data_IF_829274008605
#
_entry.id   IF_829274008605
#
_cell.length_a   1.000
_cell.length_b   1.000
_cell.length_c   1.000
_cell.angle_alpha   90.00
_cell.angle_beta   90.00
_cell.angle_gamma   90.00
#
_symmetry.space_group_name_H-M   'P 1'
#
loop_
_entity.id
_entity.type
_entity.pdbx_description
1 polymer ?
#
# COMPACT_ATOMS: atom_id res chain seq x y z
N UNK A 1 27.76 -11.89 16.76
CA UNK A 1 27.36 -11.70 15.20
C UNK A 1 26.43 -12.52 15.06
N UNK A 2 26.14 -13.46 15.32
CA UNK A 2 24.60 -14.04 14.51
C UNK A 2 23.33 -13.67 15.49
N UNK A 3 23.29 -13.39 16.59
CA UNK A 3 22.18 -12.55 17.05
C UNK A 3 21.97 -11.36 16.49
N UNK A 4 22.68 -10.81 15.95
CA UNK A 4 22.69 -9.42 15.19
C UNK A 4 21.57 -9.84 14.26
N UNK A 5 21.75 -10.93 12.87
CA UNK A 5 21.28 -11.22 11.36
C UNK A 5 19.96 -11.75 11.95
N UNK A 6 19.70 -12.15 13.53
CA UNK A 6 18.06 -12.86 13.16
C UNK A 6 17.48 -11.56 14.08
N UNK A 7 17.62 -10.74 14.41
CA UNK A 7 17.10 -9.43 15.03
C UNK A 7 16.70 -8.56 14.09
N UNK A 8 17.31 -8.55 13.22
CA UNK A 8 17.66 -7.56 11.72
C UNK A 8 16.28 -8.26 10.71
N UNK A 9 16.57 -10.14 10.54
CA UNK A 9 15.58 -10.04 9.82
C UNK A 9 13.72 -9.93 10.81
N UNK A 10 14.03 -10.42 11.82
CA UNK A 10 12.51 -10.27 12.31
C UNK A 10 12.43 -8.52 12.11
N UNK A 11 12.76 -8.18 12.23
CA UNK A 11 12.80 -6.72 12.04
C UNK A 11 12.16 -5.94 10.77
N UNK A 12 12.57 -6.52 10.07
CA UNK A 12 12.42 -6.66 8.88
C UNK A 12 11.20 -7.15 7.90
N UNK A 13 10.82 -8.01 8.72
CA UNK A 13 9.68 -8.86 8.48
C UNK A 13 8.20 -8.27 9.36
N UNK A 14 8.86 -7.51 10.24
CA UNK A 14 7.41 -7.06 11.04
C UNK A 14 7.45 -5.64 10.33
N UNK A 15 8.24 -4.98 9.76
CA UNK A 15 8.04 -3.29 9.39
C UNK A 15 7.79 -3.75 7.88
N UNK A 16 7.82 -4.73 7.10
CA UNK A 16 6.91 -4.96 5.53
C UNK A 16 5.97 -5.46 5.68
N UNK A 17 5.31 -5.86 6.87
CA UNK A 17 3.95 -6.78 6.96
C UNK A 17 3.00 -5.19 7.96
N UNK A 18 3.42 -4.98 8.44
CA UNK A 18 2.90 -3.20 9.14
C UNK A 18 3.24 -2.42 7.89
N UNK A 19 3.69 -2.21 6.97
CA UNK A 19 4.06 -1.12 5.77
C UNK A 19 3.10 -1.87 4.50
N UNK A 20 2.71 -3.28 4.54
CA UNK A 20 1.42 -4.18 3.72
C UNK A 20 0.25 -3.48 3.98
N UNK A 21 -0.41 -3.84 5.36
CA UNK A 21 -1.14 -3.50 6.40
C UNK A 21 -1.30 -1.93 6.33
N UNK A 22 -0.61 -1.28 6.52
CA UNK A 22 -0.80 0.15 6.27
C UNK A 22 -1.17 0.57 4.81
N UNK A 23 -0.78 0.14 3.75
CA UNK A 23 -0.92 0.37 2.11
C UNK A 23 -2.35 -0.16 2.33
N UNK A 24 -2.80 -1.23 2.56
CA UNK A 24 -3.90 -2.17 2.14
C UNK A 24 -5.48 -1.07 2.75
N UNK A 25 -5.14 -0.88 3.83
CA UNK A 25 -6.21 0.28 4.83
C UNK A 25 -5.95 1.90 4.28
N UNK A 26 -4.72 2.24 3.84
CA UNK A 26 -4.88 3.63 3.08
C UNK A 26 -5.35 3.10 1.54
N UNK A 27 -5.79 2.18 0.79
CA UNK A 27 -6.54 2.20 -0.36
C UNK A 27 -7.59 1.65 -0.26
N UNK A 28 -8.05 1.36 1.22
CA UNK A 28 -9.50 0.52 1.58
C UNK A 28 -10.14 1.92 1.75
N UNK A 29 -9.44 3.32 2.33
CA UNK A 29 -9.88 4.48 3.27
C UNK A 29 -10.04 5.19 2.51
N UNK A 30 -9.02 4.64 1.03
CA UNK A 30 -9.11 6.06 -0.17
C UNK A 30 -10.61 5.91 -1.52
N UNK A 31 -10.89 4.13 -1.28
CA UNK A 31 -12.11 3.96 -2.06
C UNK A 31 -13.24 4.76 -1.75
N UNK A 32 -12.97 4.13 -0.05
CA UNK A 32 -14.32 4.79 0.73
C UNK A 32 -14.75 5.93 0.41
N UNK A 33 -13.65 6.79 -0.04
CA UNK A 33 -13.86 8.23 0.13
C UNK A 33 -14.41 8.63 -1.56
N UNK A 34 -13.91 7.74 -2.08
CA UNK A 34 -13.93 8.33 -3.78
C UNK A 34 -15.41 7.51 -4.21
N UNK A 35 -16.52 8.92 -4.48
CA UNK A 35 -17.75 8.14 -5.00
C UNK A 35 -17.91 7.85 -6.09
N UNK A 36 -18.20 6.33 -5.87
CA UNK A 36 -18.28 5.13 -7.23
C UNK A 36 -17.20 4.20 -6.28
N UNK A 37 -17.69 3.42 -7.17
CA UNK A 37 -17.09 1.77 -6.74
C UNK A 37 -15.76 1.69 -8.16
N UNK A 38 -14.59 2.40 -6.95
CA UNK A 38 -13.52 1.72 -7.88
C UNK A 38 -12.64 0.36 -8.52
N UNK A 39 -13.40 -0.69 -8.00
CA UNK A 39 -13.88 -2.09 -8.41
C UNK A 39 -14.76 -2.28 -9.70
N UNK A 40 -15.66 -1.33 -9.56
CA UNK A 40 -17.04 -2.07 -9.80
C UNK A 40 -16.46 -0.81 -12.24
N UNK A 41 -15.54 -0.26 -11.27
CA UNK A 41 -15.16 0.94 -13.04
C UNK A 41 -13.90 -0.24 -13.34
N UNK A 42 -13.27 -0.36 -12.43
CA UNK A 42 -12.46 -1.44 -13.43
C UNK A 42 -12.46 -2.84 -13.38
N UNK A 43 -13.46 -3.10 -12.96
CA UNK A 43 -14.18 -4.81 -13.35
C UNK A 43 -14.84 -4.88 -14.43
N UNK A 44 -16.00 -4.27 -14.54
CA UNK A 44 -16.88 -3.74 -15.14
C UNK A 44 -16.94 -3.20 -16.04
N UNK A 45 -16.48 -2.01 -16.17
CA UNK A 45 -16.20 -0.91 -17.20
C UNK A 45 -15.43 -0.94 -18.39
N UNK A 46 -14.41 -1.88 -17.33
CA UNK A 46 -13.02 -1.77 -17.98
C UNK A 46 -12.15 -0.43 -18.14
N UNK A 47 -12.20 0.34 -17.36
CA UNK A 47 -12.29 2.23 -17.26
C UNK A 47 -10.41 2.22 -16.42
N UNK A 48 -9.63 2.15 -18.05
CA UNK A 48 -7.98 2.44 -17.61
C UNK A 48 -7.44 3.53 -17.02
N UNK A 49 -8.11 4.04 -17.12
CA UNK A 49 -7.95 5.98 -16.64
C UNK A 49 -7.82 5.30 -14.82
N UNK A 50 -9.03 5.18 -14.53
CA UNK A 50 -9.32 4.39 -12.98
C UNK A 50 -8.12 3.96 -12.48
N UNK A 51 -8.22 2.63 -13.31
CA UNK A 51 -7.06 1.72 -13.22
C UNK A 51 -5.40 2.32 -12.79
N UNK A 52 -5.32 3.07 -13.60
CA UNK A 52 -3.72 3.83 -13.62
C UNK A 52 -4.36 4.80 -12.68
N UNK A 53 -5.03 5.44 -11.97
CA UNK A 53 -4.87 6.51 -10.90
C UNK A 53 -4.52 5.65 -9.65
N UNK A 54 -5.86 4.22 -9.72
CA UNK A 54 -5.34 3.94 -8.47
C UNK A 54 -3.97 3.02 -8.44
N UNK A 55 -3.80 2.58 -9.47
CA UNK A 55 -1.97 2.18 -9.48
C UNK A 55 -1.50 3.51 -8.90
N UNK A 56 -1.09 4.60 -9.47
CA UNK A 56 -0.78 5.97 -9.17
C UNK A 56 -0.70 6.07 -7.42
N UNK A 57 -1.70 5.89 -7.37
CA UNK A 57 -1.93 6.59 -5.54
C UNK A 57 -1.82 5.43 -4.66
N UNK A 58 -1.81 4.04 -5.24
CA UNK A 58 -0.50 2.91 -4.31
C UNK A 58 0.62 3.03 -4.30
N UNK A 59 1.16 3.69 -5.62
CA UNK A 59 2.61 4.11 -5.16
C UNK A 59 2.75 5.21 -4.64
N UNK A 60 1.59 6.40 -4.28
CA UNK A 60 2.26 7.28 -3.43
C UNK A 60 2.03 7.00 -1.93
N UNK A 61 1.08 6.37 -1.73
CA UNK A 61 0.98 5.84 -0.63
C UNK A 61 2.22 4.68 -0.29
N UNK A 62 2.64 3.78 -0.92
CA UNK A 62 3.61 3.30 -0.74
C UNK A 62 5.28 4.12 -0.18
N UNK A 63 5.32 5.45 -1.41
CA UNK A 63 6.45 5.98 -0.57
C UNK A 63 6.11 6.72 0.39
N UNK A 64 4.99 7.36 0.87
CA UNK A 64 4.80 7.79 2.00
C UNK A 64 5.20 7.08 3.63
N UNK A 65 4.82 5.56 3.11
CA UNK A 65 4.74 4.73 4.09
C UNK A 65 6.67 4.56 4.19
N UNK A 66 7.10 4.11 3.03
CA UNK A 66 8.67 4.04 2.95
C UNK A 66 9.36 5.41 3.58
N UNK A 67 8.79 6.63 3.39
CA UNK A 67 9.59 7.93 4.23
C UNK A 67 9.20 7.44 5.72
N UNK A 68 8.24 7.64 6.06
CA UNK A 68 8.10 7.23 7.42
C UNK A 68 8.61 6.17 7.99
N UNK A 69 8.99 4.78 7.83
CA UNK A 69 9.65 4.05 8.07
C UNK A 69 11.45 4.24 8.04
N UNK A 70 11.54 4.67 6.80
CA UNK A 70 13.36 5.84 7.11
C UNK A 70 13.57 6.92 7.59
N UNK A 71 12.42 7.64 8.47
CA UNK A 71 12.52 9.05 8.92
C UNK A 71 13.14 8.63 10.18
#
# INVERSE_FOLDING_TARGET
MEALGLKSLIAALVYSVVGLVALGVGFYVFDKITPGSLWHEIRQEKNIAVAIVVGSMAMAIAQIIASAVHG
#
